data_IF_121010526760
#
_entry.id   IF_121010526760
#
_cell.length_a   1.000
_cell.length_b   1.000
_cell.length_c   1.000
_cell.angle_alpha   90.00
_cell.angle_beta   90.00
_cell.angle_gamma   90.00
#
_symmetry.space_group_name_H-M   'P 1'
#
loop_
_entity.id
_entity.type
_entity.pdbx_description
1 polymer ?
#
# COMPACT_ATOMS: atom_id res chain seq x y z
N UNK A 1 2.84 0.32 -12.80
CA UNK A 1 2.36 0.72 -10.97
C UNK A 1 3.22 -0.53 -9.86
N UNK A 2 4.10 0.55 -9.39
CA UNK A 2 5.35 0.21 -8.16
C UNK A 2 4.93 -0.25 -7.16
N UNK A 3 4.82 -1.40 -6.76
CA UNK A 3 5.07 -1.31 -5.30
C UNK A 3 5.92 -1.94 -4.12
N UNK A 4 6.14 -1.35 -3.20
CA UNK A 4 7.09 -0.73 -2.53
C UNK A 4 6.74 -1.59 -0.67
N UNK A 5 7.15 -2.41 -0.38
CA UNK A 5 7.07 -2.56 1.17
C UNK A 5 8.68 -2.51 1.65
N UNK A 6 8.54 -1.39 3.27
CA UNK A 6 9.74 -1.08 3.71
C UNK A 6 9.72 -1.93 4.87
N UNK A 7 10.83 -2.26 5.88
CA UNK A 7 10.63 -2.75 7.07
C UNK A 7 10.89 -1.23 7.95
N UNK A 8 10.09 -1.39 8.79
CA UNK A 8 9.33 -0.59 9.97
C UNK A 8 10.17 -0.36 11.32
N UNK A 9 10.93 -1.47 11.09
CA UNK A 9 12.22 -1.20 12.35
C UNK A 9 13.41 -0.85 11.89
N UNK A 10 14.40 -0.27 12.82
CA UNK A 10 15.87 0.37 11.96
C UNK A 10 16.80 -0.50 11.96
N UNK A 11 17.55 -0.75 11.03
CA UNK A 11 17.64 0.73 10.14
C UNK A 11 16.46 0.19 8.72
N UNK A 12 15.73 1.45 7.97
CA UNK A 12 14.96 1.20 7.18
C UNK A 12 15.33 0.53 6.14
N UNK A 13 14.64 -0.39 5.57
CA UNK A 13 15.39 -1.06 4.27
C UNK A 13 14.23 -1.66 3.54
N UNK A 14 14.52 -2.05 2.01
CA UNK A 14 13.29 -2.68 1.18
C UNK A 14 12.99 -4.02 1.99
N UNK A 15 12.22 -4.74 1.90
CA UNK A 15 12.13 -5.98 2.06
C UNK A 15 11.50 -6.76 1.14
N UNK A 16 10.61 -6.14 0.07
CA UNK A 16 9.98 -6.30 -1.36
C UNK A 16 9.76 -5.14 -2.37
N UNK A 17 9.96 -5.24 -3.67
CA UNK A 17 9.56 -4.44 -4.75
C UNK A 17 9.14 -5.19 -6.12
N UNK A 18 8.03 -4.75 -6.30
CA UNK A 18 7.52 -5.16 -7.37
C UNK A 18 7.01 -4.09 -8.30
N UNK A 19 8.22 -4.01 -9.57
CA UNK A 19 7.64 -3.03 -10.71
C UNK A 19 6.51 -3.47 -11.45
N UNK A 20 6.01 -2.56 -12.34
CA UNK A 20 5.41 -2.69 -13.26
C UNK A 20 4.64 -3.51 -13.46
N UNK A 21 3.63 -3.84 -12.15
CA UNK A 21 2.62 -4.73 -11.75
C UNK A 21 1.16 -4.34 -12.90
N UNK A 22 1.15 -5.02 -13.59
CA UNK A 22 -0.38 -4.87 -14.16
C UNK A 22 -1.49 -4.99 -13.52
N UNK A 23 -1.73 -6.16 -13.27
CA UNK A 23 -2.57 -6.86 -12.89
C UNK A 23 -2.90 -6.71 -11.76
N UNK A 24 -2.27 -6.38 -10.98
CA UNK A 24 -1.93 -6.01 -9.32
C UNK A 24 -2.40 -4.57 -9.46
N UNK A 25 -1.64 -3.51 -10.30
CA UNK A 25 -2.21 -2.03 -10.07
C UNK A 25 -3.52 -1.93 -10.98
N UNK A 26 -4.35 -2.40 -11.37
CA UNK A 26 -5.52 -2.55 -11.94
C UNK A 26 -6.52 -2.91 -10.42
N UNK A 27 -6.47 -3.88 -9.31
CA UNK A 27 -7.13 -4.56 -8.79
C UNK A 27 -7.06 -3.14 -7.61
N UNK A 28 -5.55 -2.71 -7.58
CA UNK A 28 -5.47 -1.36 -6.67
C UNK A 28 -6.16 -0.51 -6.86
N UNK A 29 -5.82 0.09 -8.06
CA UNK A 29 -7.11 0.68 -8.56
C UNK A 29 -8.70 1.13 -8.49
N UNK A 30 -9.24 0.22 -8.64
CA UNK A 30 -10.31 -0.31 -8.36
C UNK A 30 -10.49 -0.09 -6.72
N UNK A 31 -10.12 -0.74 -5.94
CA UNK A 31 -9.62 -0.79 -4.15
C UNK A 31 -10.02 0.65 -4.10
N UNK A 32 -8.80 1.26 -4.25
CA UNK A 32 -8.55 2.83 -4.17
C UNK A 32 -10.12 3.43 -4.65
N UNK A 33 -10.56 3.25 -6.00
CA UNK A 33 -11.86 4.25 -6.05
C UNK A 33 -12.97 3.51 -5.18
N UNK A 34 -13.09 2.49 -4.60
CA UNK A 34 -14.19 2.16 -3.89
C UNK A 34 -14.03 2.37 -2.44
N UNK A 35 -12.53 3.19 -1.89
CA UNK A 35 -12.45 3.13 -0.54
C UNK A 35 -13.27 4.63 -0.40
N UNK A 36 -13.23 4.67 1.04
CA UNK A 36 -13.86 6.17 1.64
C UNK A 36 -12.39 7.39 2.06
N UNK A 37 -12.86 8.21 1.76
CA UNK A 37 -10.95 9.37 1.86
C UNK A 37 -10.06 9.03 2.85
N UNK A 38 -10.88 8.68 4.35
CA UNK A 38 -10.35 8.67 4.97
C UNK A 38 -10.37 7.38 5.99
N UNK A 39 -9.58 6.50 5.67
CA UNK A 39 -9.47 4.72 6.30
C UNK A 39 -8.61 4.82 7.55
N UNK A 40 -8.93 3.75 8.46
CA UNK A 40 -8.16 3.98 9.26
C UNK A 40 -8.74 1.98 9.94
N UNK A 41 -7.63 0.93 9.73
CA UNK A 41 -8.31 -0.47 10.21
C UNK A 41 -7.31 -1.05 11.33
N UNK A 42 -6.39 -0.46 11.77
CA UNK A 42 -5.69 -0.34 12.86
C UNK A 42 -6.10 -0.02 14.29
N UNK A 43 -6.22 -0.78 14.86
CA UNK A 43 -6.08 -0.79 16.29
C UNK A 43 -5.22 0.80 17.02
N UNK A 44 -5.73 1.96 17.90
CA UNK A 44 -4.66 2.98 17.94
C UNK A 44 -3.40 2.65 18.40
N UNK A 45 -3.29 1.34 19.29
CA UNK A 45 -2.17 0.80 19.66
C UNK A 45 -1.14 -0.18 19.02
N UNK A 46 -1.09 0.17 17.83
CA UNK A 46 -0.60 -1.32 17.12
C UNK A 46 0.36 -0.96 16.85
N UNK A 47 1.15 -2.07 16.71
CA UNK A 47 2.64 -1.86 16.34
C UNK A 47 2.53 -2.28 15.04
N UNK A 48 3.32 -1.15 14.31
CA UNK A 48 3.65 -1.00 12.88
C UNK A 48 4.89 -2.00 12.63
N UNK A 49 4.49 -3.03 11.21
CA UNK A 49 5.83 -3.62 10.81
C UNK A 49 6.69 -3.32 9.64
N UNK A 50 5.27 -2.50 8.78
CA UNK A 50 6.31 -2.29 7.48
C UNK A 50 5.42 -0.99 7.06
N UNK A 51 5.81 -0.29 6.19
CA UNK A 51 5.77 0.57 5.25
C UNK A 51 5.50 0.31 3.79
N UNK A 52 4.01 -0.02 3.44
CA UNK A 52 3.80 0.09 2.25
C UNK A 52 3.77 1.16 1.44
N UNK A 53 4.42 1.66 -0.02
CA UNK A 53 4.41 2.34 -0.93
C UNK A 53 3.62 1.91 -2.23
N UNK A 54 2.61 2.46 -2.64
CA UNK A 54 2.06 2.32 -4.04
C UNK A 54 2.72 3.44 -4.88
N UNK A 55 3.09 3.44 -5.60
CA UNK A 55 3.56 4.64 -6.93
C UNK A 55 2.78 4.30 -8.48
N UNK A 56 1.76 5.59 -8.43
CA UNK A 56 0.85 5.38 -9.84
C UNK A 56 1.71 6.53 -10.50
N UNK A 57 2.24 6.23 -11.71
CA UNK A 57 3.09 6.72 -13.19
C UNK A 57 1.50 6.49 -14.01
N UNK A 58 1.24 7.51 -14.13
CA UNK A 58 -0.06 7.86 -15.59
C UNK A 58 1.05 8.59 -16.48
N UNK A 59 0.91 7.66 -17.58
CA UNK A 59 1.38 8.25 -18.88
C UNK A 59 1.31 10.30 -19.52
N UNK A 60 0.07 10.55 -18.60
CA UNK A 60 0.36 11.59 -19.11
C UNK A 60 0.22 12.53 -17.57
N UNK A 61 1.12 12.11 -16.76
CA UNK A 61 1.36 12.80 -15.31
C UNK A 61 2.54 13.28 -15.13
N UNK A 62 3.00 14.53 -14.90
CA UNK A 62 4.05 15.11 -14.73
C UNK A 62 4.75 14.47 -13.56
N UNK A 63 3.98 14.11 -12.32
CA UNK A 63 4.56 13.19 -11.08
C UNK A 63 4.01 12.11 -10.91
N UNK A 64 4.38 11.02 -10.29
CA UNK A 64 3.67 9.68 -9.67
C UNK A 64 2.73 10.10 -8.83
N UNK A 65 2.02 9.57 -8.21
CA UNK A 65 0.86 9.91 -7.28
C UNK A 65 1.52 8.46 -6.34
N UNK A 66 1.68 9.06 -4.93
CA UNK A 66 1.98 8.30 -4.29
C UNK A 66 0.70 7.85 -3.08
N UNK A 67 0.46 6.44 -2.92
CA UNK A 67 -0.04 6.49 -1.56
C UNK A 67 0.83 5.18 -0.15
N UNK A 68 0.75 6.22 0.78
CA UNK A 68 1.47 4.73 1.80
C UNK A 68 0.48 4.78 2.58
N UNK A 69 0.89 3.55 3.32
CA UNK A 69 0.74 2.56 4.36
C UNK A 69 1.05 2.28 5.16
N UNK A 70 1.12 2.58 6.86
CA UNK A 70 1.46 1.95 7.53
C UNK A 70 0.84 0.80 7.87
N UNK A 71 1.81 -0.54 8.11
CA UNK A 71 1.13 -2.00 8.24
C UNK A 71 1.18 -2.77 9.56
N UNK A 72 0.16 -2.95 10.19
CA UNK A 72 0.34 -4.07 11.26
C UNK A 72 -0.08 -5.41 10.86
N UNK A 73 0.22 -6.36 12.13
CA UNK A 73 -0.68 -7.67 11.87
C UNK A 73 -2.26 -7.41 10.96
N UNK A 74 -2.66 -8.19 9.72
CA UNK A 74 -3.79 -8.23 9.38
C UNK A 74 -3.89 -6.76 9.25
N UNK A 75 -3.72 -5.18 9.18
CA UNK A 75 -4.32 -4.27 9.70
C UNK A 75 -3.39 -3.00 8.67
N UNK A 76 -4.21 -1.78 8.42
CA UNK A 76 -3.38 -1.04 7.77
C UNK A 76 -3.80 0.67 8.45
N UNK A 77 -3.19 1.35 7.63
CA UNK A 77 -2.93 3.03 8.53
C UNK A 77 -2.70 3.65 7.19
N UNK A 78 -4.05 4.36 6.44
CA UNK A 78 -3.29 5.88 5.39
C UNK A 78 -4.61 6.28 4.67
N UNK A 79 -4.27 7.05 3.87
CA UNK A 79 -5.31 7.29 2.57
C UNK A 79 -6.28 6.19 1.89
N UNK A 80 -7.34 6.51 2.31
CA UNK A 80 -8.05 5.36 1.17
C UNK A 80 -7.93 4.32 2.03
N UNK A 81 -7.75 3.82 3.29
CA UNK A 81 -7.37 2.80 3.27
C UNK A 81 -8.63 1.90 3.58
N UNK A 82 -9.01 0.38 3.38
CA UNK A 82 -9.90 -0.42 3.22
C UNK A 82 -9.51 -1.84 3.58
N UNK A 83 -10.21 -2.75 3.94
CA UNK A 83 -9.83 -4.05 3.71
C UNK A 83 -9.70 -4.68 2.22
N UNK A 84 -10.36 -4.24 0.99
CA UNK A 84 -10.12 -4.49 -0.30
C UNK A 84 -8.66 -3.98 -0.66
N UNK A 85 -8.18 -2.60 0.13
CA UNK A 85 -6.76 -1.66 -0.75
C UNK A 85 -5.46 -2.71 0.13
N UNK A 86 -6.01 -3.25 0.98
CA UNK A 86 -4.99 -3.79 1.82
C UNK A 86 -4.53 -5.34 1.27
N UNK A 87 -5.98 -5.57 0.41
CA UNK A 87 -6.11 -7.31 0.36
C UNK A 87 -5.07 -7.17 -1.51
N UNK A 88 -5.55 -5.82 -2.03
CA UNK A 88 -4.64 -5.82 -3.28
C UNK A 88 -3.28 -5.62 -3.17
N UNK A 89 -3.04 -5.03 -2.30
CA UNK A 89 -1.81 -4.87 -1.95
C UNK A 89 -0.88 -5.90 -1.81
N UNK A 90 -1.14 -6.90 -0.79
CA UNK A 90 -0.93 -7.80 -0.14
C UNK A 90 -0.98 -8.88 -1.10
N UNK A 91 -1.88 -9.22 -2.62
CA UNK A 91 -1.77 -9.80 -3.22
C UNK A 91 -0.06 -9.80 -4.62
N UNK A 92 -0.15 -8.65 -4.57
CA UNK A 92 1.34 -8.26 -4.96
C UNK A 92 2.46 -8.56 -4.16
N UNK A 93 2.58 -8.10 -3.14
CA UNK A 93 3.66 -7.61 -2.05
C UNK A 93 3.64 -9.18 -1.33
N UNK A 94 2.63 -9.86 -0.80
CA UNK A 94 2.62 -10.93 0.10
C UNK A 94 1.75 -10.36 1.54
N UNK A 95 1.17 -11.14 2.28
CA UNK A 95 1.06 -10.80 3.38
C UNK A 95 2.17 -10.35 4.37
N UNK A 96 1.49 -9.39 4.86
CA UNK A 96 2.45 -8.84 6.50
C UNK A 96 2.79 -9.46 7.62
#
# INVERSE_FOLDING_TARGET
MTFCRYSYAKPVSPLRTVEHSTAGGQRFRAAINAAPSDGKSCPVRTDYLALDVVRVADRASVAPVEFRYLRGPSCGYGDHVAPAVLAAIDEVLGPV
#
